data_IF_675368603432
#
_entry.id   IF_675368603432
#
_cell.length_a   1.000
_cell.length_b   1.000
_cell.length_c   1.000
_cell.angle_alpha   90.00
_cell.angle_beta   90.00
_cell.angle_gamma   90.00
#
_symmetry.space_group_name_H-M   'P 1'
#
loop_
_entity.id
_entity.type
_entity.pdbx_description
1 polymer ?
#
# COMPACT_ATOMS: atom_id res chain seq x y z
N UNK A 1 -16.76 6.61 -17.64
CA UNK A 1 -17.51 8.33 -17.46
C UNK A 1 -16.90 9.17 -18.74
N UNK A 2 -15.81 9.65 -18.75
CA UNK A 2 -15.82 10.76 -19.49
C UNK A 2 -16.08 10.54 -20.90
N UNK A 3 -15.95 9.46 -21.48
CA UNK A 3 -16.59 9.18 -23.24
C UNK A 3 -17.90 9.87 -23.23
N UNK A 4 -19.04 9.62 -22.45
CA UNK A 4 -19.91 10.17 -22.33
C UNK A 4 -20.62 11.76 -22.51
N UNK A 5 -19.12 12.51 -21.80
CA UNK A 5 -19.10 13.49 -21.72
C UNK A 5 -18.88 14.39 -22.98
N UNK A 6 -18.03 13.63 -23.60
CA UNK A 6 -17.61 14.32 -25.14
C UNK A 6 -18.61 14.88 -26.17
N UNK A 7 -19.56 14.43 -25.52
CA UNK A 7 -20.79 14.72 -26.92
C UNK A 7 -21.60 16.22 -26.36
N UNK A 8 -21.37 16.18 -24.98
CA UNK A 8 -21.80 17.78 -24.90
C UNK A 8 -21.06 18.73 -24.65
N UNK A 9 -19.41 18.55 -24.40
CA UNK A 9 -18.56 19.31 -24.51
C UNK A 9 -17.00 18.83 -25.15
N UNK A 10 -17.09 19.29 -26.37
CA UNK A 10 -16.20 19.00 -26.90
C UNK A 10 -15.22 19.57 -27.01
N UNK A 11 -15.00 20.56 -26.17
CA UNK A 11 -13.51 21.28 -25.57
C UNK A 11 -12.94 20.97 -24.20
N UNK A 12 -13.44 19.87 -23.93
CA UNK A 12 -13.18 19.72 -22.48
C UNK A 12 -12.14 18.84 -22.58
N UNK A 13 -11.25 19.58 -22.07
CA UNK A 13 -10.05 18.77 -21.40
C UNK A 13 -9.85 17.39 -19.91
N UNK A 14 -9.76 16.17 -20.08
CA UNK A 14 -9.76 15.72 -19.06
C UNK A 14 -8.32 15.05 -18.65
N UNK A 15 -7.53 15.74 -17.24
CA UNK A 15 -6.75 15.19 -16.72
C UNK A 15 -7.01 14.11 -15.68
N UNK A 16 -6.29 12.86 -15.69
CA UNK A 16 -6.41 12.23 -14.46
C UNK A 16 -5.25 12.94 -13.36
N UNK A 17 -5.57 12.84 -12.18
CA UNK A 17 -5.41 13.15 -11.10
C UNK A 17 -4.27 12.15 -10.67
N UNK A 18 -3.49 13.14 -10.72
CA UNK A 18 -1.92 12.20 -9.99
C UNK A 18 -2.04 12.00 -8.91
N UNK A 19 -2.90 11.88 -7.74
CA UNK A 19 -2.78 10.91 -6.79
C UNK A 19 -3.61 9.48 -7.00
N UNK A 20 -4.18 9.43 -8.08
CA UNK A 20 -5.18 8.52 -8.75
C UNK A 20 -4.36 7.80 -9.46
N UNK A 21 -3.24 8.54 -10.68
CA UNK A 21 -2.39 7.53 -10.70
C UNK A 21 -1.32 6.77 -10.24
N UNK A 22 -0.96 7.25 -8.95
CA UNK A 22 -0.23 6.91 -7.92
C UNK A 22 -0.86 5.39 -7.08
N UNK A 23 -1.94 5.59 -7.11
CA UNK A 23 -2.56 4.36 -6.57
C UNK A 23 -2.91 3.84 -7.47
N UNK A 24 -2.77 3.43 -8.69
CA UNK A 24 -2.60 2.73 -9.76
C UNK A 24 -1.58 1.98 -9.52
N UNK A 25 -0.68 2.52 -9.49
CA UNK A 25 0.52 2.15 -9.12
C UNK A 25 1.29 1.26 -7.76
N UNK A 26 0.17 1.54 -6.64
CA UNK A 26 0.04 0.79 -5.67
C UNK A 26 -0.62 -0.66 -5.35
N UNK A 27 -1.85 -0.35 -6.65
CA UNK A 27 -2.14 -1.36 -6.96
C UNK A 27 -1.93 -2.28 -7.49
N UNK A 28 -1.01 -2.11 -9.05
CA UNK A 28 -0.35 -3.05 -8.90
C UNK A 28 1.03 -3.75 -8.27
N UNK A 29 1.62 -3.19 -8.01
CA UNK A 29 2.35 -3.83 -6.70
C UNK A 29 1.73 -4.62 -5.51
N UNK A 30 0.37 -4.10 -4.99
CA UNK A 30 -0.54 -4.90 -4.36
C UNK A 30 -0.70 -6.56 -4.74
N UNK A 31 -1.30 -6.64 -5.95
CA UNK A 31 -1.30 -7.37 -6.72
C UNK A 31 -0.30 -8.39 -7.11
N UNK A 32 0.81 -8.00 -6.83
CA UNK A 32 2.34 -9.07 -6.74
C UNK A 32 2.56 -9.24 -5.61
N UNK A 33 2.10 -9.28 -4.29
CA UNK A 33 2.08 -9.68 -2.86
C UNK A 33 1.41 -10.16 -2.40
N UNK A 34 0.51 -11.27 -3.18
CA UNK A 34 -0.99 -11.75 -2.41
C UNK A 34 -0.61 -12.26 -0.96
N UNK A 35 0.78 -12.55 -0.17
CA UNK A 35 0.96 -13.47 0.68
C UNK A 35 0.89 -12.55 1.76
N UNK A 36 1.61 -11.25 1.36
CA UNK A 36 1.62 -9.48 2.47
C UNK A 36 0.03 -9.46 2.34
N UNK A 37 -0.93 -9.24 1.26
CA UNK A 37 -2.10 -8.61 1.15
C UNK A 37 -3.06 -9.51 2.26
N UNK A 38 -2.69 -10.95 2.29
CA UNK A 38 -3.32 -12.02 2.74
C UNK A 38 -2.80 -11.79 4.12
N UNK A 39 -1.67 -11.60 4.72
CA UNK A 39 -0.82 -11.25 6.27
C UNK A 39 -1.77 -9.89 6.63
N UNK A 40 -1.38 -8.69 5.94
CA UNK A 40 -2.61 -7.50 6.38
C UNK A 40 -4.01 -7.50 6.46
N UNK A 41 -5.04 -8.56 5.68
CA UNK A 41 -6.07 -8.65 5.82
C UNK A 41 -6.24 -9.34 6.92
N UNK A 42 -5.32 -10.68 7.52
CA UNK A 42 -5.45 -11.31 8.60
C UNK A 42 -5.26 -10.95 9.95
N UNK A 43 -4.23 -9.89 9.91
CA UNK A 43 -3.86 -9.27 11.13
C UNK A 43 -5.22 -8.71 11.33
N UNK A 44 -5.71 -7.37 10.30
CA UNK A 44 -6.99 -6.65 10.83
C UNK A 44 -7.89 -7.53 11.52
N UNK A 45 -8.33 -8.70 10.83
CA UNK A 45 -9.01 -9.50 11.43
C UNK A 45 -8.65 -10.35 12.52
N UNK A 46 -7.42 -10.02 13.17
CA UNK A 46 -7.01 -10.74 14.38
C UNK A 46 -7.22 -9.44 15.40
N UNK A 47 -6.99 -8.67 15.08
CA UNK A 47 -7.27 -7.12 15.85
C UNK A 47 -8.80 -6.16 15.93
N UNK A 48 -9.69 -7.17 15.07
CA UNK A 48 -11.07 -6.08 14.82
C UNK A 48 -12.36 -6.79 15.67
N UNK A 49 -12.63 -6.04 16.79
CA UNK A 49 -13.65 -6.51 17.78
C UNK A 49 -13.25 -7.27 18.39
N UNK A 50 -12.25 -6.73 18.75
CA UNK A 50 -11.65 -8.35 19.55
C UNK A 50 -10.72 -7.51 20.84
N UNK A 51 -11.66 -6.58 22.17
CA UNK A 51 -10.69 -5.95 23.03
C UNK A 51 -9.85 -6.82 23.91
N UNK A 52 -10.13 -8.13 24.00
CA UNK A 52 -8.93 -8.89 24.49
C UNK A 52 -7.63 -9.49 24.30
N UNK A 53 -7.48 -9.62 22.81
CA UNK A 53 -6.66 -9.55 22.67
C UNK A 53 -5.87 -8.28 21.95
N UNK A 54 -6.75 -7.06 21.88
CA UNK A 54 -6.29 -5.27 21.88
C UNK A 54 -5.49 -5.04 23.55
N UNK A 55 -5.89 -6.03 24.51
CA UNK A 55 -5.34 -5.25 25.63
C UNK A 55 -4.05 -6.11 25.80
N UNK A 56 -4.00 -7.50 25.48
CA UNK A 56 -2.73 -8.38 25.50
C UNK A 56 -1.49 -7.75 24.62
N UNK A 57 -1.87 -7.58 23.48
CA UNK A 57 -1.19 -6.56 22.25
C UNK A 57 -0.75 -5.36 23.11
N UNK A 58 -1.50 -4.32 23.91
CA UNK A 58 -0.87 -3.13 24.45
C UNK A 58 0.08 -3.55 26.14
N UNK A 59 -0.14 -4.69 26.66
CA UNK A 59 0.36 -5.10 28.03
C UNK A 59 1.88 -5.53 27.41
N UNK A 60 2.19 -6.18 25.89
CA UNK A 60 3.03 -6.90 25.76
C UNK A 60 4.04 -5.81 24.54
N UNK A 61 3.28 -4.72 24.12
CA UNK A 61 3.84 -4.04 23.21
C UNK A 61 3.39 -2.26 23.92
N UNK A 62 4.23 -1.66 24.82
CA UNK A 62 2.95 -0.61 25.25
C UNK A 62 3.43 0.30 24.69
N UNK A 63 4.84 0.50 23.63
CA UNK A 63 4.83 1.62 23.00
C UNK A 63 4.96 1.49 21.19
N UNK A 64 4.21 0.03 20.83
CA UNK A 64 4.06 0.22 19.61
C UNK A 64 2.05 -0.03 19.70
N UNK A 65 2.67 1.10 18.49
CA UNK A 65 0.42 1.54 18.24
C UNK A 65 -0.10 0.12 17.51
N UNK A 66 -0.76 0.23 17.58
CA UNK A 66 -1.77 -0.82 16.97
C UNK A 66 -1.83 -1.04 15.18
N UNK A 67 -1.29 -1.80 14.58
CA UNK A 67 -0.87 -2.22 13.05
C UNK A 67 -2.37 -1.17 12.41
N UNK A 68 -1.53 -0.77 11.59
CA UNK A 68 -2.62 0.43 10.70
C UNK A 68 -3.55 -0.44 9.90
N UNK A 69 -5.49 -0.06 10.15
CA UNK A 69 -6.20 -0.80 8.71
C UNK A 69 -5.56 0.01 7.80
N UNK A 70 -5.47 -1.14 6.21
CA UNK A 70 -5.57 -0.70 4.93
C UNK A 70 -7.02 -0.22 4.68
N UNK A 71 -7.19 0.78 3.95
CA UNK A 71 -8.06 1.61 3.33
C UNK A 71 -8.08 0.61 2.10
N UNK A 72 -9.48 0.02 1.42
CA UNK A 72 -9.46 -1.11 -0.14
C UNK A 72 -9.37 0.22 -0.61
N UNK A 73 -10.41 1.53 -1.08
CA UNK A 73 -10.09 2.42 -2.08
C UNK A 73 -8.68 3.39 -1.95
N UNK A 74 -7.87 3.35 -1.04
CA UNK A 74 -6.55 4.35 -0.88
C UNK A 74 -5.53 3.03 -1.03
N UNK A 75 -4.92 2.40 -1.64
CA UNK A 75 -3.82 1.70 -1.71
C UNK A 75 -2.41 2.42 -1.11
N UNK A 76 -2.25 3.46 -1.27
CA UNK A 76 -1.12 4.18 -0.40
C UNK A 76 -0.93 3.79 1.35
N UNK A 77 -2.08 3.81 1.66
CA UNK A 77 -2.47 3.24 3.33
C UNK A 77 -2.27 1.69 3.09
N UNK A 78 -2.12 0.49 2.08
CA UNK A 78 -1.66 -0.68 2.11
C UNK A 78 -0.65 -0.68 1.99
N UNK A 79 0.39 0.32 1.46
CA UNK A 79 1.58 0.25 1.25
C UNK A 79 2.48 0.80 3.01
N UNK A 80 1.31 1.80 3.94
CA UNK A 80 2.01 2.26 5.04
C UNK A 80 2.05 0.96 5.83
N UNK A 81 0.70 0.25 5.75
CA UNK A 81 0.73 -1.27 6.52
C UNK A 81 1.65 -2.01 6.46
N UNK A 82 2.32 -2.20 4.98
CA UNK A 82 3.04 -3.30 5.16
C UNK A 82 4.57 -2.67 5.60
N UNK A 83 4.70 -1.32 5.46
CA UNK A 83 5.74 -0.53 6.19
C UNK A 83 5.84 -0.99 7.16
N UNK A 84 4.89 -0.43 8.15
CA UNK A 84 4.35 -0.52 9.71
C UNK A 84 4.77 -1.82 9.95
N UNK A 85 4.41 -3.25 9.43
CA UNK A 85 4.40 -4.81 9.73
C UNK A 85 5.89 -4.98 9.26
N UNK A 86 6.88 -4.39 8.80
CA UNK A 86 8.37 -4.69 8.24
C UNK A 86 8.85 -3.91 9.48
N UNK A 87 8.87 -3.18 9.54
CA UNK A 87 9.55 -2.13 10.86
C UNK A 87 9.15 -3.03 12.45
N UNK A 88 7.82 -3.76 12.71
CA UNK A 88 7.61 -4.18 13.56
C UNK A 88 7.46 -5.55 13.88
N UNK A 89 7.76 -6.34 12.97
CA UNK A 89 7.45 -7.63 12.18
C UNK A 89 7.83 -8.74 13.32
N UNK A 90 8.76 -8.68 14.11
CA UNK A 90 9.24 -9.63 15.05
C UNK A 90 9.11 -9.73 16.54
N UNK A 91 7.86 -8.26 17.20
CA UNK A 91 7.25 -7.60 17.84
C UNK A 91 5.85 -8.48 17.09
N UNK A 92 5.38 -7.95 16.28
CA UNK A 92 3.95 -8.40 16.00
C UNK A 92 3.96 -9.95 16.01
N UNK A 93 4.47 -10.33 15.94
CA UNK A 93 4.79 -11.94 15.03
C UNK A 93 4.65 -12.52 16.89
N UNK A 94 5.42 -12.04 17.70
CA UNK A 94 5.46 -12.29 19.31
C UNK A 94 4.60 -12.50 19.63
N UNK A 95 3.55 -11.69 19.73
CA UNK A 95 2.08 -11.24 20.10
C UNK A 95 1.32 -12.35 19.28
N UNK A 96 1.00 -12.01 17.88
CA UNK A 96 -0.33 -13.01 17.45
C UNK A 96 0.43 -14.69 17.57
N UNK A 97 1.42 -15.00 17.80
CA UNK A 97 1.70 -16.59 18.20
C UNK A 97 0.92 -17.01 19.42
N UNK A 98 0.87 -15.96 20.30
CA UNK A 98 0.66 -16.00 21.41
C UNK A 98 -1.12 -16.72 21.71
N UNK A 99 -1.80 -16.24 20.57
CA UNK A 99 -3.28 -16.25 21.02
C UNK A 99 -3.47 -17.70 20.21
N UNK A 100 -4.36 -18.18 21.04
CA UNK A 100 -5.26 -19.34 20.37
C UNK A 100 -5.71 -19.51 19.06
N UNK A 101 -5.74 -20.86 18.33
CA UNK A 101 -5.80 -20.51 16.82
C UNK A 101 -7.19 -21.42 16.59
N UNK A 102 -8.06 -22.02 17.34
CA UNK A 102 -9.30 -22.43 17.40
C UNK A 102 -10.47 -20.68 17.89
N UNK A 103 -9.55 -19.50 18.45
CA UNK A 103 -10.35 -18.54 18.30
C UNK A 103 -10.77 -17.69 17.57
N UNK A 104 -10.25 -17.98 16.72
CA UNK A 104 -10.21 -17.56 14.64
C UNK A 104 -9.54 -18.24 14.20
N UNK A 105 -10.33 -18.41 12.28
CA UNK A 105 -9.45 -18.95 11.72
C UNK A 105 -8.39 -17.77 10.91
N UNK A 106 -8.47 -16.30 11.31
CA UNK A 106 -7.47 -15.32 11.13
C UNK A 106 -6.58 -15.39 11.98
N UNK A 107 -6.58 -16.07 12.94
CA UNK A 107 -5.24 -16.01 13.70
C UNK A 107 -4.48 -17.10 13.42
N UNK A 108 -4.87 -18.43 12.60
CA UNK A 108 -4.40 -19.34 12.27
C UNK A 108 -3.64 -19.01 11.06
N UNK A 109 -4.42 -18.03 9.97
CA UNK A 109 -3.93 -17.76 8.83
C UNK A 109 -2.68 -16.78 8.98
N UNK A 110 -2.57 -15.80 10.10
CA UNK A 110 -1.65 -15.18 10.02
C UNK A 110 -0.41 -15.73 10.54
N UNK A 111 -0.50 -16.37 11.69
CA UNK A 111 0.08 -17.53 11.99
C UNK A 111 0.85 -18.17 11.19
N UNK A 112 0.35 -18.34 10.20
CA UNK A 112 1.01 -19.27 9.16
C UNK A 112 1.95 -18.63 8.16
N UNK A 113 1.55 -17.41 8.06
CA UNK A 113 2.08 -16.44 7.07
C UNK A 113 3.11 -15.57 7.41
N UNK A 114 3.19 -15.48 8.88
CA UNK A 114 4.25 -15.11 9.85
C UNK A 114 5.39 -15.79 10.17
N UNK A 115 5.42 -16.97 10.06
CA UNK A 115 5.96 -18.69 10.18
C UNK A 115 6.66 -19.01 8.75
N UNK A 116 6.28 -17.99 7.30
CA UNK A 116 6.94 -18.34 6.27
C UNK A 116 8.22 -17.38 6.06
N UNK A 117 9.24 -18.29 5.49
CA UNK A 117 10.33 -17.34 5.59
C UNK A 117 10.49 -16.15 4.25
N UNK A 118 9.85 -16.35 3.45
CA UNK A 118 9.42 -15.14 2.25
C UNK A 118 8.66 -13.91 2.90
N UNK A 119 8.06 -14.16 3.76
CA UNK A 119 7.11 -12.87 3.88
C UNK A 119 7.59 -11.35 4.74
N UNK A 120 8.76 -11.72 5.27
CA UNK A 120 9.63 -10.50 6.54
C UNK A 120 10.51 -10.04 5.02
N UNK A 121 11.35 -11.18 4.00
CA UNK A 121 11.38 -10.59 2.46
C UNK A 121 10.70 -9.86 1.35
N UNK A 122 9.47 -10.09 1.47
CA UNK A 122 8.53 -9.15 0.67
C UNK A 122 8.22 -7.77 1.47
N UNK A 123 7.70 -8.17 2.59
CA UNK A 123 7.48 -7.01 3.73
C UNK A 123 9.22 -5.98 3.20
N UNK A 124 10.41 -6.22 3.66
CA UNK A 124 11.33 -5.27 3.43
C UNK A 124 11.21 -4.98 1.94
N UNK A 125 11.31 -5.93 1.48
CA UNK A 125 11.41 -5.34 -0.38
C UNK A 125 10.64 -4.22 -0.28
N UNK A 126 9.21 -4.20 0.22
CA UNK A 126 8.11 -3.16 -0.31
C UNK A 126 8.34 -1.90 0.45
N UNK A 127 9.15 -2.47 1.32
CA UNK A 127 9.73 -1.07 2.56
C UNK A 127 10.23 -0.19 1.63
N UNK A 128 11.46 -0.91 1.27
CA UNK A 128 13.10 -0.34 1.20
C UNK A 128 12.57 0.36 -0.35
N UNK A 129 11.50 -0.32 -0.89
CA UNK A 129 11.44 0.67 -2.51
C UNK A 129 10.39 1.13 -3.21
N UNK A 130 9.04 1.24 -2.22
CA UNK A 130 7.56 1.76 -2.47
C UNK A 130 7.62 2.80 -1.25
N UNK A 131 8.48 2.72 -0.22
CA UNK A 131 7.94 4.15 0.97
C UNK A 131 8.38 5.61 0.22
N UNK A 132 7.94 5.94 -0.85
CA UNK A 132 8.07 7.09 -1.26
C UNK A 132 6.96 7.09 -1.87
N UNK A 133 5.69 6.06 -2.05
CA UNK A 133 4.70 6.47 -2.66
C UNK A 133 3.71 6.78 -1.55
N UNK A 134 3.37 6.52 -0.23
CA UNK A 134 2.37 6.88 0.42
C UNK A 134 2.71 8.44 0.67
N UNK A 135 3.82 8.84 0.97
CA UNK A 135 3.93 10.58 1.09
C UNK A 135 4.31 11.27 0.16
N UNK A 136 4.37 10.71 -1.71
CA UNK A 136 3.76 11.50 -2.90
C UNK A 136 2.71 11.29 -2.91
N UNK A 137 1.77 10.49 -2.61
CA UNK A 137 0.06 10.73 -2.77
C UNK A 137 -0.51 11.69 -1.76
N UNK A 138 -0.18 11.58 -0.46
CA UNK A 138 -0.28 12.53 0.58
C UNK A 138 0.24 14.07 0.14
N UNK A 139 1.03 14.14 -0.41
CA UNK A 139 1.74 15.28 -0.97
C UNK A 139 0.96 16.44 -2.03
N UNK A 140 0.51 15.02 -3.15
CA UNK A 140 0.06 14.75 -4.30
C UNK A 140 -1.77 15.81 -4.23
N UNK A 141 -2.16 15.25 -3.09
CA UNK A 141 -3.40 15.51 -2.45
C UNK A 141 -3.83 16.94 -1.39
N UNK A 142 -2.49 17.20 -1.60
CA UNK A 142 -2.86 18.77 -0.42
C UNK A 142 -3.04 19.66 -1.66
N UNK A 143 -4.02 20.10 -0.96
CA UNK A 143 -4.48 22.25 -1.99
C UNK A 143 -3.40 22.86 -1.58
N UNK A 144 -3.25 23.56 -2.79
CA UNK A 144 -2.55 24.84 -3.43
C UNK A 144 -1.25 24.55 -3.70
N UNK A 145 -1.16 23.21 -3.91
CA UNK A 145 0.21 22.93 -4.58
C UNK A 145 0.08 23.18 -5.94
N UNK A 146 1.72 23.66 -6.17
CA UNK A 146 1.74 23.92 -7.76
C UNK A 146 1.92 23.15 -8.57
N UNK A 147 1.52 23.70 -10.04
CA UNK A 147 1.99 22.31 -10.85
C UNK A 147 3.52 22.08 -11.53
N UNK A 148 4.37 22.54 -11.06
CA UNK A 148 5.73 22.38 -10.86
C UNK A 148 6.10 21.73 -9.79
N UNK A 149 5.82 21.94 -8.20
CA UNK A 149 5.96 20.97 -7.76
C UNK A 149 5.84 19.63 -7.40
N UNK A 150 4.30 19.73 -8.47
CA UNK A 150 3.48 18.14 -8.36
C UNK A 150 4.30 17.11 -9.58
N UNK A 151 5.08 17.85 -10.78
CA UNK A 151 5.44 17.19 -11.31
C UNK A 151 6.92 17.43 -10.87
N UNK A 152 7.72 17.68 -10.15
CA UNK A 152 9.06 17.31 -8.99
C UNK A 152 8.37 15.97 -8.82
N UNK A 153 7.38 15.86 -7.79
CA UNK A 153 7.14 14.79 -7.21
C UNK A 153 7.26 13.56 -8.04
N UNK A 154 6.47 13.79 -9.25
CA UNK A 154 6.40 12.61 -10.49
C UNK A 154 7.66 12.62 -10.51
N UNK A 155 8.54 12.60 -11.38
CA UNK A 155 9.78 12.62 -11.74
C UNK A 155 10.56 11.97 -10.80
N UNK A 156 10.50 12.94 -9.33
CA UNK A 156 11.67 11.50 -8.24
C UNK A 156 11.17 10.37 -8.36
N UNK A 157 9.73 10.49 -8.10
CA UNK A 157 9.10 8.89 -8.09
C UNK A 157 9.13 7.92 -9.08
N UNK A 158 9.28 8.88 -10.51
CA UNK A 158 9.91 7.49 -11.57
C UNK A 158 11.01 7.50 -11.48
N UNK A 159 12.38 8.26 -11.40
CA UNK A 159 13.24 7.56 -10.99
C UNK A 159 13.56 6.81 -9.81
N UNK A 160 13.27 6.54 -8.68
CA UNK A 160 13.06 5.93 -7.64
C UNK A 160 12.37 4.20 -7.90
N UNK A 161 11.31 5.02 -8.86
CA UNK A 161 10.78 3.59 -9.45
C UNK A 161 11.55 2.66 -10.57
N UNK A 162 12.38 3.28 -11.14
CA UNK A 162 12.81 3.05 -12.84
C UNK A 162 14.49 2.05 -12.10
N UNK A 163 15.07 3.10 -10.93
CA UNK A 163 15.96 1.60 -9.94
C UNK A 163 15.75 0.62 -8.89
N UNK A 164 14.04 0.15 -8.97
CA UNK A 164 13.96 -0.70 -8.56
C UNK A 164 14.06 -2.26 -9.06
N UNK A 165 14.84 -3.26 -8.14
CA UNK A 165 15.10 -4.57 -8.55
C UNK A 165 14.10 -5.30 -8.83
N UNK A 166 14.14 -6.21 -9.62
CA UNK A 166 13.02 -7.28 -10.09
C UNK A 166 11.82 -6.97 -10.75
N UNK A 167 11.07 -8.00 -10.90
CA UNK A 167 9.67 -7.94 -11.97
C UNK A 167 9.03 -6.79 -11.29
N UNK A 168 8.65 -7.03 -10.49
CA UNK A 168 7.69 -5.54 -9.62
C UNK A 168 8.27 -4.46 -9.54
N UNK A 169 9.41 -4.08 -9.49
CA UNK A 169 10.16 -2.68 -9.72
C UNK A 169 9.70 -2.46 -11.56
N UNK A 170 9.71 -3.24 -12.64
CA UNK A 170 9.62 -3.24 -13.81
C UNK A 170 8.55 -2.66 -14.10
N UNK A 171 7.38 -3.69 -13.10
CA UNK A 171 6.06 -3.29 -13.58
C UNK A 171 5.45 -2.05 -12.83
N UNK A 172 5.81 -1.91 -11.79
CA UNK A 172 5.46 -0.16 -11.06
C UNK A 172 5.99 1.01 -12.05
N UNK A 173 7.45 0.71 -12.66
CA UNK A 173 7.76 1.79 -13.23
C UNK A 173 7.14 1.82 -14.53
N UNK A 174 6.59 0.85 -15.15
CA UNK A 174 5.50 0.86 -16.63
C UNK A 174 4.66 1.45 -16.17
N UNK A 175 3.72 1.15 -15.06
CA UNK A 175 2.51 1.85 -14.62
C UNK A 175 2.83 3.32 -14.04
N UNK A 176 3.81 4.33 -14.12
CA UNK A 176 4.28 5.71 -14.19
C UNK A 176 4.04 6.20 -15.42
N UNK A 177 4.02 5.47 -16.50
CA UNK A 177 3.86 6.05 -18.04
C UNK A 177 2.72 6.38 -18.33
N UNK A 178 1.77 5.73 -17.83
CA UNK A 178 0.39 6.13 -17.47
C UNK A 178 0.06 7.36 -17.01
N UNK A 179 0.79 7.67 -16.24
CA UNK A 179 0.86 9.09 -15.59
C UNK A 179 0.46 10.63 -16.72
N UNK A 180 1.56 10.04 -17.52
CA UNK A 180 1.86 11.50 -17.96
C UNK A 180 0.90 11.64 -19.92
N UNK A 181 0.63 10.52 -19.98
CA UNK A 181 -0.60 10.32 -21.50
C UNK A 181 -1.34 9.36 -21.98
N UNK A 182 -2.57 9.40 -21.21
CA UNK A 182 -3.72 9.22 -22.28
C UNK A 182 -3.87 10.47 -23.47
N UNK A 183 -3.24 10.27 -24.25
CA UNK A 183 -3.64 10.89 -25.78
C UNK A 183 -4.22 9.77 -25.54
N UNK A 184 -5.71 10.02 -25.92
CA UNK A 184 -6.91 9.27 -26.54
C UNK A 184 -6.53 8.32 -27.89
N UNK A 185 -6.46 7.03 -27.85
CA UNK A 185 -5.84 6.80 -29.08
C UNK A 185 -7.43 6.96 -30.12
N UNK A 186 -6.96 7.60 -31.18
CA UNK A 186 -8.22 7.51 -32.02
C UNK A 186 -8.56 6.32 -32.81
#
# INVERSE_FOLDING_TARGET
MWHKLKGFYPKLIHMTCLAHALNLVCEVIRHNFDDVDLLLSNIKKVFLKAPTRIQLYKELLPDTPLPPEPILTRWGTWIKAAIFLADNFDKIKSVVIQFEDSASRAIEKAKKSLLSNDIKRHLIYIKTHFKILPDSIKQLEAVGMCLSDSMYIIENLRASLKCTPGEVGQLASKETRIIAYKKSRI
#
